data_IF_832798074472
#
_entry.id   IF_832798074472
#
_cell.length_a   1.000
_cell.length_b   1.000
_cell.length_c   1.000
_cell.angle_alpha   90.00
_cell.angle_beta   90.00
_cell.angle_gamma   90.00
#
_symmetry.space_group_name_H-M   'P 1'
#
loop_
_entity.id
_entity.type
_entity.pdbx_description
1 polymer ?
#
# COMPACT_ATOMS: atom_id res chain seq x y z
N UNK A 1 -17.05 -12.45 33.50
CA UNK A 1 -18.09 -11.43 32.51
C UNK A 1 -17.21 -11.70 31.02
N UNK A 2 -17.99 -12.00 30.24
CA UNK A 2 -17.46 -12.71 28.65
C UNK A 2 -18.24 -11.50 28.00
N UNK A 3 -17.82 -10.55 27.52
CA UNK A 3 -18.46 -9.61 26.56
C UNK A 3 -18.43 -10.45 25.20
N UNK A 4 -19.32 -10.65 24.52
CA UNK A 4 -19.97 -11.46 23.27
C UNK A 4 -20.11 -9.84 22.40
N UNK A 5 -18.69 -10.20 21.49
CA UNK A 5 -18.84 -9.15 20.46
C UNK A 5 -19.81 -9.29 18.73
N UNK A 6 -20.88 -8.65 19.05
CA UNK A 6 -22.24 -8.87 17.64
C UNK A 6 -21.33 -8.50 16.73
N UNK A 7 -21.39 -9.34 15.61
CA UNK A 7 -20.80 -8.65 14.03
C UNK A 7 -21.90 -7.20 13.86
N UNK A 8 -21.41 -6.01 13.51
CA UNK A 8 -22.01 -5.32 12.95
C UNK A 8 -21.96 -5.66 11.50
N UNK A 9 -23.55 -5.86 11.29
CA UNK A 9 -24.32 -5.98 10.09
C UNK A 9 -24.07 -4.54 9.43
N UNK A 10 -23.24 -3.65 8.93
CA UNK A 10 -23.61 -2.33 8.13
C UNK A 10 -24.45 -2.93 7.03
N UNK A 11 -25.82 -2.51 7.73
CA UNK A 11 -26.86 -2.73 6.40
C UNK A 11 -26.59 -0.70 5.80
N UNK A 12 -26.07 -0.61 4.47
CA UNK A 12 -25.80 0.11 4.06
C UNK A 12 -27.44 0.19 3.85
N UNK A 13 -27.80 1.61 3.83
CA UNK A 13 -29.22 1.92 3.53
C UNK A 13 -29.64 1.58 2.41
N UNK A 14 -31.36 1.68 2.08
CA UNK A 14 -31.30 1.43 0.96
C UNK A 14 -31.10 1.72 -0.35
N UNK A 15 -31.10 0.83 -1.57
CA UNK A 15 -31.07 1.16 -2.89
C UNK A 15 -31.39 2.81 -3.49
N UNK A 16 -30.74 3.64 -3.55
CA UNK A 16 -30.88 4.73 -4.63
C UNK A 16 -30.65 3.86 -6.16
N UNK A 17 -31.82 2.87 -6.46
CA UNK A 17 -31.55 1.82 -7.70
C UNK A 17 -30.64 2.52 -8.70
N UNK A 18 -29.56 2.01 -8.62
CA UNK A 18 -28.55 2.16 -10.02
C UNK A 18 -28.96 0.82 -10.63
N UNK A 19 -30.05 1.68 -12.03
CA UNK A 19 -30.52 0.83 -12.77
C UNK A 19 -29.42 0.99 -14.33
N UNK A 20 -28.89 -0.56 -14.10
CA UNK A 20 -28.24 -0.09 -15.19
C UNK A 20 -28.41 0.11 -16.61
N UNK A 21 -27.98 0.82 -17.75
CA UNK A 21 -28.50 0.72 -19.14
C UNK A 21 -29.08 -0.72 -19.27
N UNK A 22 -30.26 -0.74 -20.27
CA UNK A 22 -30.83 -2.26 -20.71
C UNK A 22 -29.91 -3.05 -21.31
N UNK A 23 -29.77 -4.08 -20.85
CA UNK A 23 -28.86 -4.78 -21.53
C UNK A 23 -27.61 -5.65 -20.95
N UNK A 24 -26.75 -4.32 -19.89
CA UNK A 24 -25.42 -4.92 -19.36
C UNK A 24 -26.01 -5.67 -18.15
N UNK A 25 -25.41 -6.88 -18.42
CA UNK A 25 -25.25 -8.03 -17.77
C UNK A 25 -24.45 -7.70 -16.50
N UNK A 26 -24.32 -7.44 -15.32
CA UNK A 26 -23.40 -7.45 -14.22
C UNK A 26 -23.21 -9.24 -14.06
N UNK A 27 -21.69 -9.70 -13.88
CA UNK A 27 -21.26 -10.39 -13.41
C UNK A 27 -20.83 -10.44 -12.04
N UNK A 28 -21.92 -11.18 -11.21
CA UNK A 28 -20.89 -11.01 -9.47
C UNK A 28 -19.73 -11.79 -9.22
N UNK A 29 -18.45 -10.75 -9.64
CA UNK A 29 -17.55 -11.57 -8.76
C UNK A 29 -17.26 -11.75 -7.58
N UNK A 30 -17.27 -12.77 -6.81
CA UNK A 30 -17.13 -13.62 -5.86
C UNK A 30 -15.84 -13.58 -5.21
N UNK A 31 -15.10 -12.47 -4.68
CA UNK A 31 -13.81 -12.74 -3.83
C UNK A 31 -14.34 -13.69 -2.28
N UNK A 32 -13.27 -14.07 -2.36
CA UNK A 32 -13.50 -14.24 -0.54
C UNK A 32 -13.28 -12.82 0.49
N UNK A 33 -13.70 -13.08 1.41
CA UNK A 33 -13.95 -12.08 2.09
C UNK A 33 -12.04 -11.38 2.58
N UNK A 34 -12.22 -10.01 2.46
CA UNK A 34 -11.14 -9.34 2.48
C UNK A 34 -10.34 -9.30 4.39
N UNK A 35 -9.41 -9.66 4.22
CA UNK A 35 -8.68 -9.98 5.74
C UNK A 35 -8.65 -8.55 6.27
N UNK A 36 -9.71 -8.41 7.74
CA UNK A 36 -10.02 -7.28 8.60
C UNK A 36 -8.67 -6.70 8.99
N UNK A 37 -8.78 -5.50 8.79
CA UNK A 37 -7.90 -4.52 9.26
C UNK A 37 -7.50 -4.57 10.39
N UNK A 38 -5.90 -4.48 10.50
CA UNK A 38 -4.94 -4.12 11.85
C UNK A 38 -4.08 -2.93 12.02
N UNK A 39 -4.44 -2.04 12.62
CA UNK A 39 -3.16 -0.67 12.42
C UNK A 39 -2.42 -0.98 13.05
N UNK A 40 -1.35 -0.59 12.77
CA UNK A 40 0.20 -0.82 13.36
C UNK A 40 -0.05 -0.03 15.19
N UNK A 41 0.63 -1.10 16.13
CA UNK A 41 0.81 -0.39 16.89
C UNK A 41 1.91 0.12 17.79
N UNK A 42 2.61 0.91 18.49
CA UNK A 42 4.16 1.28 18.61
C UNK A 42 4.28 0.30 19.98
N UNK A 43 5.59 0.53 21.18
CA UNK A 43 5.58 -0.22 21.55
C UNK A 43 4.88 -0.43 23.04
N UNK A 44 4.19 1.00 23.31
CA UNK A 44 3.21 1.37 24.07
C UNK A 44 1.80 0.71 24.29
N UNK A 45 1.41 0.38 22.96
CA UNK A 45 0.34 -0.18 22.47
C UNK A 45 -0.69 0.53 21.27
N UNK A 46 -0.16 2.02 21.68
CA UNK A 46 -0.81 3.25 21.00
C UNK A 46 -0.64 2.74 19.44
N UNK A 47 -1.61 3.60 18.96
CA UNK A 47 -1.95 3.36 17.04
C UNK A 47 -0.52 4.26 16.47
N UNK A 48 0.18 4.12 16.02
CA UNK A 48 1.70 4.23 15.44
C UNK A 48 0.98 5.25 13.92
N UNK A 49 0.57 6.68 14.45
CA UNK A 49 0.31 7.98 13.08
C UNK A 49 1.58 8.57 13.14
N UNK A 50 1.63 9.44 11.92
CA UNK A 50 2.67 9.82 11.01
C UNK A 50 1.76 11.25 10.51
N UNK A 51 2.35 12.24 11.19
CA UNK A 51 1.07 13.36 10.37
C UNK A 51 2.50 13.78 9.26
N UNK A 52 1.72 14.04 7.98
CA UNK A 52 2.13 14.19 6.79
C UNK A 52 3.94 14.93 7.15
N UNK A 53 4.10 15.94 7.48
CA UNK A 53 5.25 16.54 7.94
C UNK A 53 6.50 15.60 8.15
N UNK A 54 6.07 14.54 9.56
CA UNK A 54 7.33 13.93 9.60
C UNK A 54 7.42 12.53 8.58
N UNK A 55 5.76 12.24 7.89
CA UNK A 55 6.34 11.15 7.00
C UNK A 55 7.26 11.39 5.87
N UNK A 56 7.43 12.85 5.19
CA UNK A 56 7.91 13.57 4.09
C UNK A 56 9.08 13.20 4.66
N UNK A 57 9.56 13.93 6.34
CA UNK A 57 10.81 14.18 6.57
C UNK A 57 11.28 12.49 6.48
N UNK A 58 10.88 11.38 7.29
CA UNK A 58 11.16 10.41 7.36
C UNK A 58 11.73 9.45 5.82
N UNK A 59 10.91 9.84 5.56
CA UNK A 59 10.63 8.98 3.96
C UNK A 59 11.99 9.64 2.89
N UNK A 60 12.34 10.97 2.87
CA UNK A 60 13.42 11.83 2.58
C UNK A 60 15.02 11.50 3.13
N UNK A 61 14.99 11.36 4.36
CA UNK A 61 16.34 10.59 5.13
C UNK A 61 16.29 9.18 4.47
N UNK A 62 15.22 7.83 4.39
CA UNK A 62 15.15 6.90 3.73
C UNK A 62 15.73 6.92 2.19
N UNK A 63 15.44 7.32 1.59
CA UNK A 63 15.22 6.98 0.01
C UNK A 63 16.73 7.68 -0.39
N UNK A 64 17.53 8.70 0.75
CA UNK A 64 18.82 9.06 0.45
C UNK A 64 18.82 10.01 -0.14
N UNK A 65 18.73 11.53 0.49
CA UNK A 65 20.08 12.18 0.57
C UNK A 65 21.15 12.10 1.35
N UNK A 66 21.88 11.68 0.76
CA UNK A 66 23.36 11.29 1.12
C UNK A 66 23.90 12.93 1.58
N UNK A 67 23.95 12.36 2.96
CA UNK A 67 25.37 13.47 3.34
C UNK A 67 26.97 12.93 3.19
N UNK A 68 27.28 13.78 2.58
CA UNK A 68 28.91 13.60 2.08
C UNK A 68 29.66 13.54 3.54
N UNK A 69 31.06 13.20 3.82
CA UNK A 69 31.31 12.47 5.24
C UNK A 69 31.64 13.77 5.74
N UNK A 70 31.50 14.86 5.15
CA UNK A 70 31.70 16.38 6.07
C UNK A 70 30.24 17.13 6.23
N UNK A 71 28.77 16.43 6.21
CA UNK A 71 27.46 17.10 5.78
C UNK A 71 26.90 18.16 5.58
N UNK A 72 28.35 18.86 4.54
CA UNK A 72 27.50 19.99 3.93
C UNK A 72 26.96 20.10 2.54
N UNK A 73 26.84 19.53 1.86
CA UNK A 73 27.17 19.73 0.41
C UNK A 73 26.40 18.44 -0.20
N UNK A 74 24.75 18.82 -1.01
CA UNK A 74 23.96 17.69 -1.84
C UNK A 74 24.14 17.45 -3.24
N UNK A 75 24.92 16.88 -3.90
CA UNK A 75 24.43 16.26 -5.02
C UNK A 75 23.06 15.56 -5.17
N UNK A 76 22.26 15.94 -6.28
CA UNK A 76 20.54 15.25 -5.93
C UNK A 76 20.73 13.83 -6.90
N UNK A 77 20.97 12.93 -6.42
CA UNK A 77 19.73 12.30 -6.81
C UNK A 77 18.43 12.76 -6.39
N UNK A 78 17.57 12.56 -7.75
CA UNK A 78 16.22 13.14 -7.57
C UNK A 78 15.46 12.89 -6.20
N UNK A 79 15.41 14.03 -5.67
CA UNK A 79 14.74 13.78 -4.43
C UNK A 79 13.28 13.21 -4.59
N UNK A 80 12.49 12.07 -4.04
CA UNK A 80 11.63 11.44 -4.64
C UNK A 80 10.37 12.75 -4.33
N UNK A 81 9.33 13.13 -5.59
CA UNK A 81 8.44 13.55 -5.18
C UNK A 81 7.29 13.04 -3.95
N UNK A 82 7.13 13.20 -3.20
CA UNK A 82 6.47 12.77 -1.99
C UNK A 82 4.54 13.36 -1.98
N UNK A 83 3.72 13.19 -2.76
CA UNK A 83 2.47 13.17 -2.57
C UNK A 83 1.60 12.88 -1.23
N UNK A 84 1.07 13.35 -0.39
CA UNK A 84 0.14 13.03 0.57
C UNK A 84 -1.38 14.01 0.37
N UNK A 85 -2.69 12.70 0.31
CA UNK A 85 -3.80 13.75 0.61
C UNK A 85 -4.22 14.24 2.10
N UNK A 86 -3.75 13.83 3.01
CA UNK A 86 -4.15 13.68 4.11
C UNK A 86 -2.72 14.20 5.28
N UNK A 87 -2.99 15.06 6.71
CA UNK A 87 -2.20 15.70 7.26
C UNK A 87 -1.91 14.51 8.43
N UNK A 88 -3.09 13.73 8.15
CA UNK A 88 -2.54 12.36 9.38
C UNK A 88 -2.69 10.80 8.33
N UNK A 89 -1.85 10.43 8.91
CA UNK A 89 -1.89 8.51 8.75
C UNK A 89 -1.54 7.77 9.67
N UNK A 90 -1.91 6.76 9.46
CA UNK A 90 -1.34 5.66 10.91
C UNK A 90 -0.97 3.91 9.91
N UNK A 91 0.19 3.44 10.90
CA UNK A 91 0.89 2.31 10.16
C UNK A 91 0.00 1.32 10.32
N UNK A 92 0.55 0.26 9.47
CA UNK A 92 -0.14 -1.26 9.62
C UNK A 92 0.12 -2.05 10.43
N UNK A 93 -0.15 -3.31 10.88
CA UNK A 93 0.39 -4.14 11.13
C UNK A 93 1.16 -4.90 10.34
N UNK A 94 2.04 -5.56 10.99
CA UNK A 94 3.35 -6.13 9.83
C UNK A 94 2.64 -7.56 9.43
N UNK A 95 1.96 -7.76 10.20
CA UNK A 95 1.48 -9.63 9.96
C UNK A 95 0.26 -9.71 9.38
N UNK A 96 -0.51 -8.35 9.81
CA UNK A 96 -2.21 -7.98 8.95
C UNK A 96 -1.35 -7.83 7.23
N UNK A 97 -0.29 -6.78 7.09
CA UNK A 97 -0.36 -6.61 5.48
C UNK A 97 0.07 -7.71 4.74
N UNK A 98 0.68 -8.77 5.44
CA UNK A 98 1.24 -9.79 4.97
C UNK A 98 0.34 -10.89 4.30
N UNK A 99 -0.68 -11.33 5.20
CA UNK A 99 -1.75 -11.45 5.01
C UNK A 99 -3.11 -11.09 4.10
N UNK A 100 -3.22 -9.74 4.30
CA UNK A 100 -3.61 -9.08 3.16
C UNK A 100 -2.93 -9.41 1.96
N UNK A 101 -1.71 -9.02 1.61
CA UNK A 101 -0.92 -9.17 0.34
C UNK A 101 -1.36 -10.97 -0.40
N UNK A 102 -1.02 -11.72 0.14
CA UNK A 102 -1.37 -13.05 0.15
C UNK A 102 -2.50 -13.26 -0.51
N UNK A 103 -3.59 -12.87 0.23
CA UNK A 103 -5.20 -12.75 0.05
C UNK A 103 -4.90 -12.08 -1.04
N UNK A 104 -4.63 -10.94 -1.98
CA UNK A 104 -5.12 -10.14 -2.64
C UNK A 104 -4.29 -10.88 -3.92
N UNK A 105 -2.76 -11.29 -3.81
CA UNK A 105 -2.28 -12.46 -4.95
C UNK A 105 -3.19 -13.18 -5.34
N UNK A 106 -3.48 -14.25 -4.19
CA UNK A 106 -4.72 -15.68 -4.36
C UNK A 106 -5.75 -15.26 -4.95
N UNK A 107 -6.64 -14.19 -4.94
CA UNK A 107 -7.92 -13.39 -5.34
C UNK A 107 -7.78 -13.06 -6.75
N UNK A 108 -6.46 -12.03 -7.18
CA UNK A 108 -6.42 -11.83 -8.39
C UNK A 108 -5.83 -13.48 -9.41
N UNK A 109 -5.08 -14.68 -8.57
CA UNK A 109 -5.22 -15.60 -9.31
C UNK A 109 -6.29 -16.36 -9.70
N UNK A 110 -7.01 -16.80 -9.16
CA UNK A 110 -8.59 -17.43 -8.85
C UNK A 110 -9.27 -16.59 -9.78
N UNK A 111 -9.16 -15.67 -10.32
CA UNK A 111 -9.79 -14.76 -11.17
C UNK A 111 -9.40 -14.49 -12.48
N UNK A 112 -7.68 -15.12 -13.07
CA UNK A 112 -6.91 -15.20 -13.87
C UNK A 112 -6.25 -13.49 -14.56
N UNK A 113 -6.84 -12.89 -13.48
CA UNK A 113 -5.86 -11.65 -13.61
C UNK A 113 -4.11 -11.82 -13.62
N UNK A 114 -4.22 -12.36 -14.61
CA UNK A 114 -2.23 -12.31 -14.74
C UNK A 114 -1.45 -11.14 -15.29
N UNK A 115 -0.14 -11.11 -15.12
CA UNK A 115 0.17 -9.74 -15.57
C UNK A 115 -0.36 -9.63 -17.32
N UNK A 116 -0.67 -8.75 -17.87
CA UNK A 116 -0.42 -8.21 -19.29
C UNK A 116 0.04 -6.73 -19.69
N UNK A 117 1.16 -6.92 -20.86
CA UNK A 117 1.54 -6.03 -20.67
C UNK A 117 0.71 -4.53 -21.15
N UNK A 118 1.35 -3.47 -20.31
CA UNK A 118 -0.32 -2.45 -20.90
C UNK A 118 -1.63 -2.42 -20.71
N UNK A 119 -1.78 -3.37 -20.59
CA UNK A 119 -3.47 -3.70 -20.05
C UNK A 119 -3.88 -3.79 -18.41
N UNK A 120 -3.00 -4.81 -17.68
CA UNK A 120 -2.90 -5.02 -16.87
C UNK A 120 -1.73 -5.24 -15.79
N UNK A 121 -1.42 -4.21 -15.66
CA UNK A 121 0.46 -4.13 -15.62
C UNK A 121 0.90 -3.22 -13.96
N UNK A 122 2.22 -3.08 -13.62
CA UNK A 122 2.26 -2.79 -12.28
C UNK A 122 1.95 -1.84 -11.56
N UNK A 123 0.91 -1.05 -12.29
CA UNK A 123 0.75 0.03 -12.00
C UNK A 123 -1.07 -0.58 -11.43
N UNK A 124 -1.42 -0.80 -12.37
CA UNK A 124 -2.56 -1.40 -11.83
C UNK A 124 -2.59 -2.62 -10.72
N UNK A 125 -1.75 -3.53 -10.26
CA UNK A 125 -1.53 -4.01 -9.49
C UNK A 125 -1.72 -3.26 -8.23
N UNK A 126 -0.39 -2.33 -8.27
CA UNK A 126 -0.36 -1.04 -7.05
C UNK A 126 -1.83 -0.38 -6.62
N UNK A 127 -2.32 -0.50 -8.08
CA UNK A 127 -3.57 1.18 -7.61
C UNK A 127 -4.82 -0.09 -6.92
N UNK A 128 -4.43 -1.28 -7.76
CA UNK A 128 -5.85 -2.12 -6.76
C UNK A 128 -5.74 -2.84 -5.59
N UNK A 129 -4.00 -3.07 -5.05
CA UNK A 129 -3.89 -3.68 -3.90
C UNK A 129 -4.25 -2.04 -3.32
N UNK A 130 -3.57 -1.09 -3.45
CA UNK A 130 -4.59 0.07 -2.61
C UNK A 130 -5.53 0.17 -2.12
N UNK A 131 -6.54 0.49 -3.29
CA UNK A 131 -8.26 0.67 -3.11
C UNK A 131 -8.76 -0.45 -2.50
N UNK A 132 -7.78 -2.24 -2.63
CA UNK A 132 -8.57 -2.77 -1.68
C UNK A 132 -8.50 -2.86 -0.46
N UNK A 133 -7.06 -2.64 0.10
CA UNK A 133 -6.75 -2.26 1.69
C UNK A 133 -7.58 -0.82 1.96
N UNK A 134 -7.91 0.02 1.36
CA UNK A 134 -9.06 0.80 1.55
C UNK A 134 -10.70 0.56 1.81
N UNK A 135 -10.84 -0.46 1.37
CA UNK A 135 -11.70 -1.24 1.39
C UNK A 135 -11.66 -1.97 2.94
N UNK A 136 -10.76 -2.49 3.46
CA UNK A 136 -10.38 -3.10 4.22
C UNK A 136 -10.84 -2.41 5.53
N UNK A 137 -9.92 -0.88 5.37
CA UNK A 137 -9.96 -0.32 6.42
C UNK A 137 -11.04 0.56 6.79
N UNK A 138 -12.24 0.89 5.26
CA UNK A 138 -13.73 1.31 5.83
C UNK A 138 -14.38 -0.03 6.76
N UNK A 139 -13.90 -1.28 5.90
CA UNK A 139 -14.78 -2.38 6.58
C UNK A 139 -14.47 -2.54 7.79
N UNK A 140 -13.21 -2.19 8.68
CA UNK A 140 -12.77 -2.09 10.02
C UNK A 140 -13.55 -1.13 11.00
N UNK A 141 -14.53 -0.23 10.31
CA UNK A 141 -14.88 0.91 10.92
C UNK A 141 -14.25 2.23 11.18
N UNK A 142 -14.25 2.20 12.73
CA UNK A 142 -13.74 3.37 13.55
C UNK A 142 -12.27 3.19 13.60
N UNK A 143 -11.21 3.74 12.87
CA UNK A 143 -9.65 4.38 12.69
C UNK A 143 -8.94 4.93 12.56
N UNK A 144 -8.05 5.79 13.32
CA UNK A 144 -7.64 7.31 13.55
C UNK A 144 -6.88 8.15 12.32
N UNK A 145 -6.59 7.03 11.73
CA UNK A 145 -6.22 8.21 10.18
C UNK A 145 -6.64 6.99 9.08
N UNK A 146 -6.49 7.63 7.55
CA UNK A 146 -5.62 6.61 6.55
C UNK A 146 -4.71 5.49 6.55
N UNK A 147 -4.65 4.90 5.90
CA UNK A 147 -3.90 3.81 6.12
C UNK A 147 -2.41 4.21 5.47
N UNK A 148 -1.15 3.65 5.93
CA UNK A 148 0.33 4.45 5.34
C UNK A 148 0.60 2.93 4.42
N UNK A 149 -0.09 3.18 3.46
CA UNK A 149 -0.12 1.83 2.25
C UNK A 149 -0.22 3.03 0.99
N UNK A 150 1.05 3.00 0.31
CA UNK A 150 1.22 3.68 -0.57
C UNK A 150 1.72 3.25 -1.95
N UNK A 151 2.10 3.95 -3.18
CA UNK A 151 2.12 3.82 -4.45
C UNK A 151 3.81 4.47 -4.77
N UNK A 152 4.90 3.62 -5.16
CA UNK A 152 5.80 3.75 -5.04
C UNK A 152 6.39 3.99 -6.72
N UNK A 153 6.67 4.72 -7.29
CA UNK A 153 7.57 4.68 -8.63
C UNK A 153 8.76 4.97 -8.50
N UNK A 154 9.34 3.52 -9.42
CA UNK A 154 10.96 3.72 -9.75
C UNK A 154 11.40 3.29 -10.66
N UNK A 155 12.63 3.81 -10.89
CA UNK A 155 13.20 3.08 -12.18
C UNK A 155 14.59 2.15 -11.65
N UNK A 156 13.65 1.06 -12.53
CA UNK A 156 14.19 -0.57 -12.12
C UNK A 156 15.67 -0.63 -12.63
N UNK A 157 16.58 -0.52 -11.78
CA UNK A 157 17.93 -0.41 -12.44
C UNK A 157 18.83 -2.19 -12.11
N UNK A 158 17.79 -2.32 -10.67
CA UNK A 158 18.35 -4.22 -10.47
C UNK A 158 17.31 -4.59 -10.54
N UNK A 159 17.10 -6.05 -10.83
CA UNK A 159 16.18 -7.11 -10.59
C UNK A 159 15.81 -7.06 -9.33
N UNK A 160 14.39 -7.53 -8.95
CA UNK A 160 13.97 -7.48 -7.36
C UNK A 160 12.38 -7.84 -7.74
N UNK A 161 11.50 -8.64 -6.95
CA UNK A 161 10.30 -9.28 -6.86
C UNK A 161 9.94 -9.72 -8.04
N UNK A 162 10.71 -10.74 -8.80
CA UNK A 162 10.15 -11.24 -9.75
C UNK A 162 10.27 -10.13 -10.78
N UNK A 163 10.16 -8.64 -11.14
CA UNK A 163 10.60 -7.76 -11.86
C UNK A 163 12.12 -7.56 -12.69
N UNK A 164 12.25 -7.90 -13.95
CA UNK A 164 13.77 -7.69 -14.53
C UNK A 164 14.21 -6.67 -14.35
N UNK A 165 15.37 -5.76 -14.32
CA UNK A 165 15.92 -4.57 -14.99
C UNK A 165 15.39 -3.84 -16.10
N UNK A 166 15.25 -2.45 -16.06
CA UNK A 166 15.20 -2.00 -17.58
C UNK A 166 13.75 -0.75 -17.68
N UNK A 167 13.21 -0.38 -16.67
CA UNK A 167 12.41 0.48 -16.92
C UNK A 167 11.84 1.70 -15.90
N UNK A 168 10.55 1.86 -16.05
CA UNK A 168 10.19 2.43 -14.41
C UNK A 168 8.96 1.13 -14.02
N UNK A 169 9.26 1.15 -13.25
CA UNK A 169 7.98 0.35 -12.24
C UNK A 169 7.66 1.05 -11.12
N UNK A 170 6.02 0.68 -10.84
CA UNK A 170 5.39 0.56 -9.53
C UNK A 170 5.21 -0.15 -8.83
N UNK A 171 5.24 0.15 -7.32
CA UNK A 171 5.31 -1.24 -6.73
C UNK A 171 4.60 -0.20 -5.43
N UNK A 172 4.10 -0.91 -4.27
CA UNK A 172 3.82 -0.83 -2.99
C UNK A 172 4.59 -0.35 -2.08
N UNK A 173 4.16 0.80 -1.36
CA UNK A 173 5.25 1.14 -0.24
C UNK A 173 4.25 0.64 1.17
N UNK A 174 4.45 0.36 1.95
CA UNK A 174 4.10 0.53 3.19
C UNK A 174 4.93 1.25 4.49
N UNK A 175 4.59 1.34 6.10
CA UNK A 175 4.98 1.45 6.85
C UNK A 175 4.46 0.90 7.80
N UNK A 176 4.93 -0.29 8.53
CA UNK A 176 4.02 -0.87 9.68
C UNK A 176 4.62 -0.40 10.93
N UNK A 177 4.41 -1.14 11.95
CA UNK A 177 5.45 -0.58 13.38
C UNK A 177 6.68 -0.75 13.31
N UNK A 178 7.48 -1.69 12.69
CA UNK A 178 8.81 -2.03 12.79
C UNK A 178 9.60 -1.55 11.26
N UNK A 179 8.84 -0.55 10.48
CA UNK A 179 9.59 0.12 9.82
C UNK A 179 9.00 0.20 8.14
N UNK A 180 9.57 0.91 7.00
CA UNK A 180 9.32 0.90 6.00
C UNK A 180 9.32 -0.25 5.15
N UNK A 181 8.45 -0.66 4.59
CA UNK A 181 8.49 -1.49 3.68
C UNK A 181 8.36 -1.20 2.39
N UNK A 182 8.54 -2.10 1.29
CA UNK A 182 8.28 -2.28 0.07
C UNK A 182 8.00 -3.47 -0.69
N UNK A 183 6.82 -3.70 -1.19
CA UNK A 183 6.02 -4.70 -1.35
C UNK A 183 5.53 -5.25 -3.22
N UNK A 184 5.84 -6.32 -3.57
CA UNK A 184 5.61 -6.76 -5.10
C UNK A 184 4.31 -7.36 -4.88
N UNK A 185 3.34 -6.74 -5.47
CA UNK A 185 1.78 -6.85 -5.64
C UNK A 185 1.96 -8.30 -6.45
N UNK A 186 2.68 -8.45 -7.27
CA UNK A 186 2.32 -9.57 -8.73
C UNK A 186 3.61 -10.81 -8.03
N UNK A 187 4.14 -10.95 -6.62
CA UNK A 187 4.68 -11.88 -6.53
C UNK A 187 4.94 -12.10 -5.09
N UNK A 188 4.26 -11.70 -4.15
CA UNK A 188 3.99 -11.17 -2.77
C UNK A 188 5.46 -10.87 -1.95
N UNK A 189 6.14 -10.48 -3.01
CA UNK A 189 7.82 -10.00 -2.24
C UNK A 189 7.84 -8.96 -1.52
N UNK A 190 8.20 -8.85 0.03
CA UNK A 190 8.51 -7.72 0.52
C UNK A 190 9.80 -7.79 1.09
N UNK A 191 10.54 -6.37 1.58
CA UNK A 191 11.69 -6.37 2.00
C UNK A 191 11.27 -4.57 2.62
N UNK A 192 12.69 -4.19 3.88
CA UNK A 192 12.73 -3.51 4.29
C UNK A 192 13.45 -2.15 3.50
N UNK A 193 12.30 -1.02 3.60
CA UNK A 193 12.69 0.30 2.40
C UNK A 193 14.49 0.09 2.32
N UNK A 194 15.28 0.46 3.60
CA UNK A 194 15.65 0.59 3.46
C UNK A 194 17.14 -0.91 2.85
N UNK A 195 16.67 -1.31 2.69
CA UNK A 195 17.72 -2.72 1.57
C UNK A 195 16.75 -3.13 0.50
N UNK A 196 15.81 -2.30 -0.19
CA UNK A 196 15.27 -2.14 -1.52
C UNK A 196 16.40 -1.78 -2.28
N UNK A 197 17.06 -2.88 -3.55
CA UNK A 197 18.06 -2.30 -4.43
C UNK A 197 17.71 -1.82 -5.07
N UNK A 198 16.36 -0.81 -5.57
CA UNK A 198 16.33 0.54 -6.55
C UNK A 198 16.27 1.92 -5.71
N UNK A 199 16.52 1.70 -4.23
CA UNK A 199 16.34 2.72 -3.23
C UNK A 199 16.67 3.90 -3.72
N UNK A 200 18.01 4.44 -4.46
CA UNK A 200 18.41 5.21 -4.83
C UNK A 200 17.80 6.01 -5.98
N UNK A 201 16.41 5.20 -6.83
CA UNK A 201 16.26 5.54 -8.07
C UNK A 201 14.47 5.73 -7.94
N UNK A 202 13.82 5.85 -6.87
CA UNK A 202 12.94 6.26 -6.35
C UNK A 202 12.36 7.89 -7.15
N UNK A 203 11.51 7.34 -8.02
CA UNK A 203 11.24 9.19 -8.51
C UNK A 203 9.52 9.93 -7.71
N UNK A 204 8.83 8.78 -7.12
CA UNK A 204 7.51 9.67 -6.76
C UNK A 204 7.08 8.45 -5.48
N UNK A 205 6.63 8.95 -4.62
CA UNK A 205 5.75 8.09 -3.52
C UNK A 205 4.60 9.23 -3.55
N UNK A 206 3.59 8.10 -3.30
CA UNK A 206 1.46 8.87 -3.40
C UNK A 206 0.95 8.05 -2.01
N UNK A 207 0.70 8.75 -1.03
CA UNK A 207 -0.38 8.00 -0.43
C UNK A 207 -1.76 8.83 -0.73
N UNK A 208 -2.72 7.88 -0.53
CA UNK A 208 -4.15 8.28 -1.04
C UNK A 208 -5.08 9.24 0.19
#
# INVERSE_FOLDING_TARGET
MLGLALPVAVSLGAEDDFIPPSGVKFETLKFKPIPAYRPGRGPDGNYETLRRAELVAELRLLTGVKLNERGTDLLPAPVPRISCRFELYSAVDDAWFAEFNEWFHRELWDLGLTYRKEDWDCDDFSLALNALADLALLQAGEHPAPQLIGRLIVRQVKPWGGTPAGGVHEITLYRSGSGWYVAEPQTRAIIALRDYPNRQHIQEILFN
#
